data_IF_453828183754
#
_entry.id   IF_453828183754
#
_cell.length_a   1.000
_cell.length_b   1.000
_cell.length_c   1.000
_cell.angle_alpha   90.00
_cell.angle_beta   90.00
_cell.angle_gamma   90.00
#
_symmetry.space_group_name_H-M   'P 1'
#
loop_
_entity.id
_entity.type
_entity.pdbx_description
1 polymer ?
#
# COMPACT_ATOMS: atom_id res chain seq x y z
N UNK A 1 3.41 -44.77 68.20
CA UNK A 1 4.54 -45.50 66.93
C UNK A 1 3.72 -45.70 66.04
N UNK A 2 3.40 -44.81 65.02
CA UNK A 2 2.18 -45.16 64.34
C UNK A 2 2.19 -45.83 63.04
N UNK A 3 2.54 -46.80 62.89
CA UNK A 3 2.28 -47.60 61.32
C UNK A 3 2.02 -46.90 60.53
N UNK A 4 2.50 -46.45 59.59
CA UNK A 4 1.65 -46.25 58.37
C UNK A 4 1.48 -47.42 57.22
N UNK A 5 0.46 -47.71 56.47
CA UNK A 5 0.71 -48.99 55.57
C UNK A 5 1.33 -48.71 54.65
N UNK A 6 2.01 -49.49 53.90
CA UNK A 6 2.87 -49.60 52.93
C UNK A 6 2.17 -49.31 51.66
N UNK A 7 0.85 -49.34 51.25
CA UNK A 7 0.27 -48.48 50.45
C UNK A 7 0.35 -47.14 50.56
N UNK A 8 0.63 -46.29 51.25
CA UNK A 8 0.44 -44.61 51.40
C UNK A 8 1.54 -44.63 51.02
N UNK A 9 2.60 -45.20 51.29
CA UNK A 9 4.60 -44.91 51.33
C UNK A 9 4.81 -44.76 49.77
N UNK A 10 4.05 -45.56 49.06
CA UNK A 10 4.15 -46.05 47.24
C UNK A 10 3.82 -44.76 46.98
N UNK A 11 2.53 -44.16 47.44
CA UNK A 11 1.57 -43.27 47.00
C UNK A 11 2.81 -42.00 47.06
N UNK A 12 2.69 -42.11 48.16
CA UNK A 12 3.82 -40.58 48.41
C UNK A 12 4.57 -40.54 47.24
N UNK A 13 5.78 -41.60 47.60
CA UNK A 13 7.05 -41.71 46.28
C UNK A 13 7.04 -41.02 45.02
N UNK A 14 5.45 -41.89 44.61
CA UNK A 14 5.19 -41.76 43.29
C UNK A 14 4.96 -39.89 43.33
N UNK A 15 4.21 -39.53 44.13
CA UNK A 15 3.53 -37.75 44.25
C UNK A 15 5.03 -37.10 44.16
N UNK A 16 6.11 -37.52 44.84
CA UNK A 16 7.31 -36.73 44.87
C UNK A 16 7.77 -37.27 43.64
N UNK A 17 7.69 -38.42 42.84
CA UNK A 17 8.15 -38.68 41.60
C UNK A 17 7.42 -37.62 40.64
N UNK A 18 6.06 -37.44 40.65
CA UNK A 18 5.49 -36.92 39.72
C UNK A 18 5.99 -35.21 40.29
N UNK A 19 5.79 -34.58 40.95
CA UNK A 19 6.29 -33.57 41.52
C UNK A 19 7.83 -32.87 41.06
N UNK A 20 8.61 -33.62 40.95
CA UNK A 20 9.88 -33.27 40.51
C UNK A 20 10.22 -32.80 38.84
N UNK A 21 9.04 -32.71 38.65
CA UNK A 21 9.57 -32.15 37.11
C UNK A 21 8.97 -30.65 36.41
N UNK A 22 8.42 -29.96 37.68
CA UNK A 22 8.10 -28.42 37.27
C UNK A 22 10.10 -28.16 37.45
N UNK A 23 10.63 -28.04 36.60
CA UNK A 23 11.89 -27.33 35.88
C UNK A 23 11.17 -25.69 36.06
N UNK A 24 11.50 -25.02 36.16
CA UNK A 24 11.64 -23.23 36.63
C UNK A 24 12.41 -23.02 34.94
N UNK A 25 11.96 -23.12 33.91
CA UNK A 25 12.90 -22.86 33.20
C UNK A 25 14.06 -21.75 33.58
N UNK A 26 15.19 -21.61 33.23
CA UNK A 26 16.31 -20.56 33.25
C UNK A 26 16.84 -20.15 32.51
N UNK A 27 16.63 -18.97 31.46
CA UNK A 27 17.70 -18.17 30.80
C UNK A 27 19.55 -18.23 31.30
N UNK A 28 20.63 -18.36 29.98
CA UNK A 28 21.42 -18.78 30.94
C UNK A 28 22.48 -17.44 29.24
N UNK A 29 22.69 -16.46 29.49
CA UNK A 29 23.60 -15.63 28.37
C UNK A 29 25.06 -15.13 29.22
N UNK A 30 26.09 -15.95 28.22
CA UNK A 30 27.28 -15.41 28.70
C UNK A 30 27.99 -15.35 27.73
N UNK A 31 28.97 -14.30 28.12
CA UNK A 31 29.91 -13.78 26.69
C UNK A 31 31.17 -13.09 27.96
N UNK A 32 31.95 -12.94 26.78
CA UNK A 32 33.62 -12.66 27.28
C UNK A 32 33.50 -10.89 25.95
N UNK A 33 34.13 -10.03 26.28
CA UNK A 33 34.74 -8.63 25.75
C UNK A 33 36.01 -9.11 25.80
N UNK A 34 37.09 -7.94 25.08
CA UNK A 34 37.99 -8.19 25.30
C UNK A 34 39.21 -8.10 26.49
N UNK A 35 40.23 -9.09 26.39
CA UNK A 35 40.90 -9.35 27.59
C UNK A 35 41.33 -7.53 28.28
N UNK A 36 41.41 -8.00 29.85
CA UNK A 36 41.31 -6.72 30.73
C UNK A 36 40.60 -5.26 30.36
N UNK A 37 39.42 -5.82 29.74
CA UNK A 37 38.27 -4.49 29.81
C UNK A 37 36.98 -4.73 31.00
N UNK A 38 37.45 -4.81 32.45
CA UNK A 38 37.11 -4.41 33.87
C UNK A 38 36.02 -3.39 33.75
N UNK A 39 35.02 -3.93 34.44
CA UNK A 39 34.05 -2.73 35.09
C UNK A 39 32.91 -2.25 34.01
N UNK A 40 33.00 -2.55 32.75
CA UNK A 40 32.35 -2.29 31.39
C UNK A 40 30.67 -2.26 31.58
N UNK A 41 29.64 -1.48 31.48
CA UNK A 41 28.52 -1.96 31.79
C UNK A 41 27.66 -2.25 30.67
N UNK A 42 27.04 -3.62 30.75
CA UNK A 42 26.81 -4.86 29.76
C UNK A 42 25.13 -4.66 30.00
N UNK A 43 24.06 -4.50 28.99
CA UNK A 43 22.91 -4.13 29.08
C UNK A 43 21.79 -5.63 28.53
N UNK A 44 20.81 -5.83 29.14
CA UNK A 44 20.13 -7.08 28.19
C UNK A 44 18.72 -6.51 27.66
N UNK A 45 18.34 -6.13 26.76
CA UNK A 45 17.20 -5.42 26.10
C UNK A 45 16.33 -6.28 25.45
N UNK A 46 15.07 -6.02 25.81
CA UNK A 46 13.75 -6.68 24.59
C UNK A 46 13.28 -5.35 23.68
N UNK A 47 13.22 -6.23 22.11
CA UNK A 47 13.06 -5.56 21.12
C UNK A 47 11.24 -6.04 20.61
N UNK A 48 10.46 -5.30 21.30
CA UNK A 48 9.18 -5.22 21.01
C UNK A 48 8.72 -4.72 19.65
N UNK A 49 9.33 -3.37 19.09
CA UNK A 49 9.20 -2.88 17.83
C UNK A 49 10.36 -3.15 17.12
N UNK A 50 9.99 -3.68 16.07
CA UNK A 50 11.26 -4.19 14.81
C UNK A 50 12.04 -2.60 14.06
N UNK A 51 10.89 -1.80 14.22
CA UNK A 51 11.28 -0.66 13.61
C UNK A 51 12.21 0.39 14.64
N UNK A 52 12.80 0.13 15.93
CA UNK A 52 14.06 0.19 16.97
C UNK A 52 15.04 -1.03 16.83
N UNK A 53 15.34 -1.88 15.73
CA UNK A 53 16.28 -2.41 15.71
C UNK A 53 17.88 -2.24 15.22
N UNK A 54 17.71 -0.81 15.17
CA UNK A 54 19.12 0.34 15.40
C UNK A 54 19.18 1.56 16.45
N UNK A 55 18.43 1.34 17.19
CA UNK A 55 18.39 2.29 18.20
C UNK A 55 18.21 1.58 19.75
N UNK A 56 19.10 2.17 20.75
CA UNK A 56 18.75 1.85 22.10
C UNK A 56 18.28 2.38 22.64
N UNK A 57 17.05 2.09 23.34
CA UNK A 57 16.03 2.47 23.88
C UNK A 57 16.17 2.17 25.78
N UNK A 58 16.11 3.03 26.27
CA UNK A 58 16.35 2.84 27.78
C UNK A 58 14.72 2.30 28.37
N UNK A 59 13.55 2.20 27.89
CA UNK A 59 12.66 1.59 28.27
C UNK A 59 12.74 -0.29 28.09
N UNK A 60 13.82 -0.37 26.57
CA UNK A 60 13.56 -1.64 26.23
C UNK A 60 14.71 -2.87 27.41
N UNK A 61 15.64 -1.71 28.32
CA UNK A 61 16.46 -2.61 29.13
C UNK A 61 15.63 -3.57 29.95
N UNK A 62 16.03 -4.61 30.34
CA UNK A 62 15.60 -5.80 31.03
C UNK A 62 16.52 -5.96 32.13
N UNK A 63 17.73 -5.78 32.31
CA UNK A 63 18.84 -5.68 32.81
C UNK A 63 20.28 -5.58 32.46
N UNK A 64 20.95 -5.34 33.56
CA UNK A 64 22.37 -4.86 33.38
C UNK A 64 23.31 -5.62 34.20
N UNK A 65 24.55 -5.57 33.96
CA UNK A 65 25.98 -6.45 33.98
C UNK A 65 27.10 -5.67 34.39
N UNK A 66 27.92 -6.12 35.14
CA UNK A 66 29.09 -5.60 34.47
C UNK A 66 30.33 -6.38 34.13
N UNK A 67 31.49 -6.20 33.24
CA UNK A 67 32.67 -7.31 33.42
C UNK A 67 33.16 -7.73 34.36
N UNK A 68 33.59 -8.76 34.55
CA UNK A 68 34.79 -9.04 35.73
C UNK A 68 36.48 -8.34 34.74
N UNK A 69 37.36 -8.88 35.98
CA UNK A 69 38.72 -8.74 35.46
C UNK A 69 39.10 -9.19 34.02
N UNK A 70 38.45 -9.99 33.48
CA UNK A 70 38.86 -10.86 32.49
C UNK A 70 37.92 -10.55 31.27
N UNK A 71 37.22 -9.72 31.73
CA UNK A 71 35.84 -9.41 30.47
C UNK A 71 34.85 -10.18 30.35
N UNK A 72 34.15 -10.85 31.42
CA UNK A 72 33.09 -12.16 31.01
C UNK A 72 31.96 -11.49 31.70
N UNK A 73 31.20 -11.50 31.04
CA UNK A 73 29.47 -11.22 31.69
C UNK A 73 28.55 -12.41 31.52
N UNK A 74 27.22 -12.06 32.44
CA UNK A 74 26.38 -13.24 32.51
C UNK A 74 25.58 -13.17 32.92
N UNK A 75 24.33 -13.47 32.25
CA UNK A 75 22.24 -13.03 32.55
C UNK A 75 22.06 -13.64 32.85
N UNK A 76 21.18 -14.49 34.15
CA UNK A 76 20.67 -15.69 34.28
C UNK A 76 18.80 -14.98 35.17
N UNK A 77 18.04 -16.06 35.08
CA UNK A 77 16.92 -15.59 35.33
C UNK A 77 15.74 -16.46 34.90
N UNK A 78 14.56 -16.15 35.21
CA UNK A 78 13.70 -16.81 34.55
C UNK A 78 12.20 -16.06 34.32
N UNK A 79 12.52 -14.85 33.54
CA UNK A 79 11.77 -14.25 34.08
C UNK A 79 11.79 -13.34 32.62
N UNK A 80 11.89 -14.17 31.44
CA UNK A 80 11.65 -13.69 29.84
C UNK A 80 10.53 -14.30 29.41
N UNK A 81 10.15 -14.09 27.97
CA UNK A 81 8.74 -14.91 27.81
C UNK A 81 9.71 -15.96 26.99
N UNK A 82 8.40 -17.25 27.33
CA UNK A 82 8.35 -18.81 26.92
C UNK A 82 8.78 -18.83 25.64
N UNK A 83 7.89 -18.05 24.66
CA UNK A 83 8.31 -18.17 22.94
C UNK A 83 8.90 -17.40 22.74
N UNK A 84 9.75 -17.27 21.45
CA UNK A 84 10.92 -16.80 20.74
C UNK A 84 10.17 -15.34 20.72
N UNK A 85 11.59 -14.18 21.07
CA UNK A 85 11.45 -12.96 21.25
C UNK A 85 12.78 -12.44 20.77
N UNK A 86 13.12 -11.34 20.41
CA UNK A 86 14.14 -10.19 20.04
C UNK A 86 14.51 -9.94 21.05
N UNK A 87 15.90 -9.81 21.57
CA UNK A 87 16.24 -9.50 22.33
C UNK A 87 18.19 -8.79 21.87
N UNK A 88 18.57 -7.98 22.79
CA UNK A 88 20.02 -6.89 22.32
C UNK A 88 20.83 -7.31 23.65
N UNK A 89 21.75 -7.98 23.28
CA UNK A 89 22.96 -7.40 24.19
C UNK A 89 23.55 -6.00 23.68
N UNK A 90 23.93 -5.00 24.15
CA UNK A 90 24.93 -3.98 24.10
C UNK A 90 25.67 -3.91 24.91
N UNK A 91 27.26 -3.52 24.59
CA UNK A 91 28.16 -3.22 25.64
C UNK A 91 28.12 -1.38 25.70
N UNK A 92 28.01 -0.71 26.65
CA UNK A 92 28.21 0.62 26.75
C UNK A 92 29.88 1.14 26.87
N UNK A 93 30.96 1.50 26.01
CA UNK A 93 31.94 1.48 26.02
C UNK A 93 32.39 2.98 26.11
N UNK A 94 31.30 4.32 25.56
CA UNK A 94 31.51 5.60 25.71
C UNK A 94 31.78 6.55 26.81
N UNK A 95 32.48 7.70 26.57
CA UNK A 95 33.43 8.12 27.31
C UNK A 95 31.84 8.64 28.73
N UNK A 96 32.48 8.64 29.41
CA UNK A 96 31.73 9.85 30.76
C UNK A 96 31.66 11.37 30.54
N UNK A 97 32.52 11.79 29.51
CA UNK A 97 32.36 13.09 29.54
C UNK A 97 31.07 13.43 28.11
N UNK A 98 30.76 12.09 26.92
CA UNK A 98 30.00 12.48 26.32
C UNK A 98 28.32 12.74 27.05
N UNK A 99 27.75 14.07 26.85
CA UNK A 99 26.16 14.25 27.62
C UNK A 99 25.44 12.88 26.89
N UNK A 100 24.96 12.26 27.89
CA UNK A 100 23.10 11.73 27.43
C UNK A 100 22.53 11.78 26.58
N UNK A 101 22.30 13.22 26.09
CA UNK A 101 22.21 13.22 24.41
C UNK A 101 22.87 12.04 23.37
N UNK A 102 23.88 11.82 23.40
CA UNK A 102 24.39 10.86 22.64
C UNK A 102 23.82 10.07 22.61
N UNK A 103 23.74 9.24 23.84
CA UNK A 103 23.08 7.69 24.18
C UNK A 103 21.36 8.13 23.50
N UNK A 104 20.84 8.93 23.55
CA UNK A 104 19.73 9.28 23.00
C UNK A 104 19.30 8.85 21.39
N UNK A 105 20.19 9.86 20.46
CA UNK A 105 20.09 9.41 19.17
C UNK A 105 21.21 8.58 18.88
N UNK A 106 21.60 7.56 19.70
CA UNK A 106 22.08 6.10 19.06
C UNK A 106 23.82 6.61 18.72
N UNK A 107 24.59 7.55 18.76
CA UNK A 107 25.50 8.21 17.94
C UNK A 107 27.09 7.81 18.42
N UNK A 108 26.92 6.64 19.45
CA UNK A 108 28.32 5.84 19.83
C UNK A 108 29.08 4.76 19.35
N UNK A 109 30.18 5.49 19.06
CA UNK A 109 31.13 4.89 18.07
C UNK A 109 31.95 3.28 18.71
N UNK A 110 32.01 3.81 20.04
CA UNK A 110 31.95 2.90 21.13
C UNK A 110 31.15 1.65 21.48
N UNK A 111 29.86 2.05 21.56
CA UNK A 111 28.45 0.76 21.72
C UNK A 111 28.69 -0.05 20.55
N UNK A 112 29.21 -0.95 21.07
CA UNK A 112 28.84 -2.55 20.74
C UNK A 112 27.59 -2.80 20.81
N UNK A 113 26.64 -3.78 19.85
CA UNK A 113 25.53 -4.08 19.87
C UNK A 113 25.46 -5.66 19.13
N UNK A 114 24.19 -6.83 19.40
CA UNK A 114 24.26 -7.95 18.63
C UNK A 114 22.78 -7.85 19.11
N UNK A 115 22.00 -8.17 18.27
CA UNK A 115 20.39 -8.52 18.04
C UNK A 115 20.41 -10.39 17.69
N UNK A 116 19.65 -10.85 18.78
CA UNK A 116 19.54 -12.70 19.06
C UNK A 116 18.35 -12.91 18.85
N UNK A 117 18.07 -14.06 18.34
CA UNK A 117 16.71 -14.19 18.93
C UNK A 117 16.94 -15.42 20.56
N UNK A 118 15.71 -15.26 21.37
CA UNK A 118 15.86 -16.70 22.44
C UNK A 118 14.40 -16.61 22.86
N UNK A 119 14.44 -17.33 24.09
CA UNK A 119 13.41 -17.43 24.97
C UNK A 119 13.72 -17.82 26.22
N UNK A 120 12.86 -17.83 27.83
CA UNK A 120 13.24 -18.21 28.95
C UNK A 120 13.53 -19.48 29.16
N UNK A 121 14.01 -20.25 28.24
CA UNK A 121 14.77 -21.91 28.11
C UNK A 121 16.17 -21.62 27.38
N UNK A 122 16.61 -20.70 26.63
CA UNK A 122 17.51 -20.98 25.86
C UNK A 122 19.25 -20.17 26.64
N UNK A 123 20.18 -20.79 26.45
CA UNK A 123 21.65 -21.06 26.88
C UNK A 123 22.32 -20.44 25.58
N UNK A 124 22.75 -19.09 25.92
CA UNK A 124 23.18 -18.13 25.18
C UNK A 124 24.95 -18.17 25.43
N UNK A 125 25.58 -18.08 24.17
CA UNK A 125 27.17 -17.86 24.70
C UNK A 125 27.73 -16.65 23.31
N UNK A 126 28.25 -15.97 24.07
CA UNK A 126 29.15 -14.75 22.86
C UNK A 126 30.91 -14.49 22.83
N UNK A 127 31.29 -15.62 22.27
CA UNK A 127 32.30 -15.80 22.49
C UNK A 127 33.31 -14.10 21.69
N UNK A 128 34.34 -14.18 22.42
CA UNK A 128 34.92 -13.06 21.27
C UNK A 128 35.88 -14.01 19.99
N UNK A 129 35.76 -12.91 19.12
CA UNK A 129 36.53 -13.37 17.75
C UNK A 129 37.75 -13.52 17.29
N UNK A 130 38.56 -13.98 16.55
CA UNK A 130 39.65 -14.31 15.79
C UNK A 130 40.79 -12.74 16.12
N UNK A 131 40.19 -11.68 15.94
CA UNK A 131 40.22 -10.24 16.27
C UNK A 131 39.99 -9.80 17.81
N UNK A 132 39.87 -10.79 18.54
CA UNK A 132 38.97 -10.44 20.01
C UNK A 132 38.34 -9.27 20.12
N UNK A 133 37.64 -9.16 19.12
CA UNK A 133 35.58 -8.46 18.91
C UNK A 133 35.14 -8.88 19.73
N UNK A 134 34.55 -7.99 20.69
CA UNK A 134 33.57 -8.75 20.93
C UNK A 134 31.81 -8.50 20.59
N UNK A 135 30.94 -9.82 20.91
CA UNK A 135 29.65 -9.40 20.05
C UNK A 135 29.04 -9.60 18.27
N UNK A 136 30.79 -11.08 18.16
CA UNK A 136 30.26 -11.09 16.59
C UNK A 136 29.78 -12.00 16.29
N UNK A 137 29.43 -13.38 17.17
CA UNK A 137 29.29 -14.73 17.14
C UNK A 137 28.36 -14.72 18.48
N UNK A 138 27.76 -16.00 18.48
CA UNK A 138 26.60 -16.69 18.84
C UNK A 138 26.64 -18.03 18.62
N UNK A 139 26.77 -18.60 20.13
CA UNK A 139 27.12 -20.12 20.22
C UNK A 139 25.44 -20.78 21.29
N UNK A 140 24.68 -21.16 20.41
CA UNK A 140 23.44 -21.02 21.20
C UNK A 140 22.77 -22.23 21.35
N UNK A 141 22.30 -23.02 22.11
CA UNK A 141 21.02 -24.46 22.26
C UNK A 141 20.08 -24.17 21.20
N UNK A 142 19.33 -22.66 21.24
CA UNK A 142 18.35 -22.51 20.06
C UNK A 142 19.12 -22.20 18.94
N UNK A 143 18.89 -23.39 17.58
CA UNK A 143 19.65 -22.90 16.60
C UNK A 143 19.43 -21.91 15.41
N UNK A 144 18.24 -20.56 15.79
CA UNK A 144 17.69 -19.55 15.45
C UNK A 144 17.91 -18.26 16.08
N UNK A 145 18.90 -18.24 17.09
CA UNK A 145 19.69 -17.33 17.99
C UNK A 145 20.53 -16.49 16.80
N UNK A 146 21.27 -17.18 16.18
CA UNK A 146 22.44 -16.56 15.34
C UNK A 146 21.99 -16.06 13.82
N UNK A 147 20.75 -16.33 13.33
CA UNK A 147 20.35 -16.08 12.23
C UNK A 147 20.13 -14.52 11.93
N UNK A 148 20.07 -13.48 12.54
CA UNK A 148 20.53 -12.35 12.07
C UNK A 148 21.70 -11.97 11.66
N UNK A 149 22.99 -12.63 12.44
CA UNK A 149 24.16 -12.72 12.14
C UNK A 149 24.05 -13.28 10.19
N UNK A 150 23.91 -14.56 9.97
CA UNK A 150 24.06 -14.35 8.88
C UNK A 150 22.65 -13.75 7.83
N UNK A 151 21.61 -12.89 8.21
CA UNK A 151 21.02 -11.88 7.33
C UNK A 151 22.22 -10.74 7.39
N UNK A 152 22.78 -10.02 8.13
CA UNK A 152 23.65 -9.36 7.94
C UNK A 152 24.92 -9.32 7.42
N UNK A 153 25.24 -10.97 6.95
CA UNK A 153 26.06 -11.04 6.07
C UNK A 153 25.35 -11.28 4.63
N UNK A 154 24.27 -11.44 4.29
CA UNK A 154 23.51 -11.55 2.86
C UNK A 154 23.39 -9.70 2.66
N UNK A 155 23.24 -9.32 3.63
CA UNK A 155 22.64 -7.51 3.49
C UNK A 155 24.31 -6.95 2.90
N UNK A 156 25.27 -7.32 3.35
CA UNK A 156 26.64 -6.68 3.04
C UNK A 156 27.14 -7.38 1.75
N UNK A 157 26.68 -8.64 1.23
CA UNK A 157 26.90 -9.05 0.16
C UNK A 157 25.86 -8.35 -1.16
N UNK A 158 24.68 -8.01 -0.62
CA UNK A 158 23.55 -7.48 -1.02
C UNK A 158 24.00 -5.83 -1.84
N UNK A 159 24.64 -5.42 -0.58
CA UNK A 159 25.41 -4.18 -0.45
C UNK A 159 26.56 -4.20 -1.79
N UNK A 160 27.17 -4.91 -1.66
CA UNK A 160 28.54 -5.34 -2.67
C UNK A 160 28.09 -5.33 -4.05
N UNK A 161 27.08 -6.02 -4.42
CA UNK A 161 26.47 -6.23 -5.61
C UNK A 161 26.20 -5.03 -6.17
N UNK A 162 25.21 -4.17 -5.47
CA UNK A 162 24.77 -2.48 -5.69
C UNK A 162 26.23 -2.23 -6.23
N UNK A 163 27.37 -1.86 -5.12
CA UNK A 163 28.14 -1.29 -5.86
C UNK A 163 28.75 -1.63 -6.82
N UNK A 164 28.80 -2.38 -6.76
CA UNK A 164 30.16 -2.77 -8.03
C UNK A 164 29.52 -2.59 -9.55
N UNK A 165 28.13 -2.35 -9.65
CA UNK A 165 27.56 -2.09 -10.92
C UNK A 165 26.19 -0.84 -11.24
N UNK A 166 26.52 0.48 -11.50
CA UNK A 166 25.81 1.46 -11.37
C UNK A 166 24.56 2.06 -12.50
N UNK A 167 24.45 0.80 -13.49
CA UNK A 167 23.39 0.97 -14.50
C UNK A 167 22.36 1.00 -14.09
N UNK A 168 21.24 1.50 -13.89
CA UNK A 168 19.97 1.52 -13.99
C UNK A 168 19.11 -0.20 -14.31
N UNK A 169 19.41 -0.64 -14.82
CA UNK A 169 19.34 -2.20 -15.48
C UNK A 169 19.67 -3.02 -14.83
N UNK A 170 20.82 -2.79 -14.36
CA UNK A 170 21.71 -3.70 -13.09
C UNK A 170 20.60 -3.33 -12.04
N UNK A 171 20.65 -2.05 -11.72
CA UNK A 171 20.04 -2.07 -10.55
C UNK A 171 18.47 -2.96 -10.18
N UNK A 172 17.78 -3.26 -11.15
CA UNK A 172 16.54 -3.42 -11.39
C UNK A 172 16.68 -4.98 -11.28
N UNK A 173 17.37 -5.77 -12.40
CA UNK A 173 18.33 -7.13 -11.97
C UNK A 173 18.28 -7.62 -10.51
N UNK A 174 19.37 -6.80 -9.94
CA UNK A 174 19.81 -7.23 -8.85
C UNK A 174 19.14 -7.01 -7.68
N UNK A 175 17.77 -6.13 -7.15
CA UNK A 175 16.95 -5.69 -6.58
C UNK A 175 15.66 -7.00 -6.74
N UNK A 176 15.41 -7.11 -8.17
CA UNK A 176 14.94 -8.66 -7.57
C UNK A 176 15.32 -9.94 -7.26
N UNK A 177 16.75 -10.12 -7.91
CA UNK A 177 17.30 -11.00 -7.40
C UNK A 177 17.78 -11.15 -5.66
N UNK A 178 17.99 -10.14 -5.00
CA UNK A 178 18.36 -10.07 -3.66
C UNK A 178 17.18 -9.76 -2.77
N UNK A 179 16.50 -9.27 -3.46
CA UNK A 179 14.75 -9.71 -2.79
C UNK A 179 14.01 -11.10 -2.63
N UNK A 180 14.19 -11.86 -3.34
CA UNK A 180 14.15 -12.79 -3.43
C UNK A 180 14.94 -13.97 -2.76
N UNK A 181 16.59 -13.79 -2.81
CA UNK A 181 16.99 -14.15 -1.90
C UNK A 181 16.85 -14.34 -0.28
N UNK A 182 16.15 -12.80 -0.06
CA UNK A 182 16.39 -12.31 1.45
C UNK A 182 15.05 -13.17 1.50
N UNK A 183 14.00 -13.35 0.66
CA UNK A 183 12.55 -14.03 1.24
C UNK A 183 12.94 -15.39 1.22
N UNK A 184 13.37 -16.12 0.16
CA UNK A 184 13.51 -17.33 0.41
C UNK A 184 14.54 -17.84 1.44
N UNK A 185 15.61 -17.16 1.99
CA UNK A 185 16.21 -17.48 2.66
C UNK A 185 15.55 -17.23 4.30
N UNK A 186 14.63 -16.25 4.30
CA UNK A 186 13.94 -15.81 5.57
C UNK A 186 12.80 -17.19 6.04
N UNK A 187 11.85 -17.54 4.37
CA UNK A 187 11.01 -18.26 4.70
C UNK A 187 11.52 -19.74 5.12
N UNK A 188 12.94 -20.08 4.31
CA UNK A 188 13.34 -21.36 4.78
C UNK A 188 13.88 -21.95 6.12
N UNK A 189 14.27 -21.00 7.05
CA UNK A 189 14.52 -20.87 8.19
C UNK A 189 13.78 -20.83 9.36
N UNK A 190 12.27 -20.64 9.63
CA UNK A 190 10.69 -21.72 10.01
C UNK A 190 11.12 -20.57 10.95
N UNK A 191 11.16 -19.38 10.77
CA UNK A 191 11.65 -18.40 12.46
C UNK A 191 11.14 -17.28 11.35
N UNK A 192 9.68 -16.68 12.01
CA UNK A 192 8.75 -15.52 11.21
C UNK A 192 10.17 -13.87 11.77
N UNK A 193 10.23 -14.11 13.23
CA UNK A 193 11.49 -13.37 13.71
C UNK A 193 12.47 -12.88 12.75
N UNK A 194 13.18 -13.48 11.75
CA UNK A 194 14.05 -13.79 10.85
C UNK A 194 13.82 -12.80 9.85
N UNK A 195 12.47 -13.13 9.22
CA UNK A 195 11.93 -12.86 8.17
C UNK A 195 11.44 -11.67 8.25
N UNK A 196 11.46 -11.23 9.99
CA UNK A 196 10.40 -9.56 9.74
C UNK A 196 11.88 -8.57 10.43
N UNK A 197 13.23 -9.57 10.50
CA UNK A 197 13.93 -8.28 10.72
C UNK A 197 14.42 -8.47 8.75
N UNK A 198 14.52 -8.81 7.91
CA UNK A 198 14.82 -8.78 6.87
C UNK A 198 13.78 -7.83 6.26
N UNK A 199 12.57 -7.92 6.77
CA UNK A 199 11.18 -7.21 6.44
C UNK A 199 11.48 -5.91 7.00
N UNK A 200 11.87 -5.19 8.08
CA UNK A 200 12.70 -4.32 8.65
C UNK A 200 13.50 -3.53 7.71
N UNK A 201 14.61 -3.85 6.97
CA UNK A 201 15.75 -3.90 6.22
C UNK A 201 15.27 -3.62 4.92
N UNK A 202 14.19 -4.20 4.23
CA UNK A 202 13.67 -4.01 3.16
C UNK A 202 12.81 -2.98 3.04
N UNK A 203 11.86 -2.47 3.83
CA UNK A 203 10.94 -1.63 4.03
C UNK A 203 11.12 -0.53 4.45
N UNK A 204 12.50 0.26 5.00
CA UNK A 204 12.76 1.15 5.73
C UNK A 204 12.58 2.11 4.70
N UNK A 205 12.37 3.09 4.60
CA UNK A 205 11.96 4.43 3.85
C UNK A 205 13.32 5.28 3.75
N UNK A 206 14.07 5.01 4.45
CA UNK A 206 15.87 5.25 4.80
C UNK A 206 16.40 4.81 3.54
N UNK A 207 16.22 3.75 3.10
CA UNK A 207 17.18 2.73 2.74
C UNK A 207 16.63 2.71 0.95
N UNK A 208 17.67 2.73 0.04
CA UNK A 208 17.47 2.34 -1.24
C UNK A 208 16.65 1.26 -1.81
N UNK A 209 16.40 0.34 -0.91
CA UNK A 209 15.65 -1.06 -1.03
C UNK A 209 13.77 -0.53 -1.25
N UNK A 210 13.63 0.55 -0.63
CA UNK A 210 11.99 0.53 -0.59
C UNK A 210 11.56 0.68 -1.62
N UNK A 211 12.22 1.64 -2.55
CA UNK A 211 11.56 1.75 -3.64
C UNK A 211 10.78 0.67 -4.59
N UNK A 212 12.06 -0.67 -4.60
CA UNK A 212 11.56 -1.85 -5.16
C UNK A 212 10.45 -2.40 -4.09
N UNK A 213 10.70 -2.67 -2.73
CA UNK A 213 10.04 -3.03 -1.82
C UNK A 213 8.35 -2.40 -1.93
N UNK A 214 8.17 -1.34 -2.18
CA UNK A 214 6.72 -0.95 -2.87
C UNK A 214 6.30 -1.30 -4.27
N UNK A 215 6.68 -1.71 -4.87
CA UNK A 215 6.49 -2.53 -5.79
C UNK A 215 6.22 -4.30 -5.69
N UNK A 216 7.34 -4.93 -5.15
CA UNK A 216 7.11 -6.20 -4.66
C UNK A 216 6.19 -6.39 -4.08
N UNK A 217 5.72 -5.67 -2.98
CA UNK A 217 4.46 -6.03 -1.88
C UNK A 217 2.84 -5.84 -2.70
N UNK A 218 3.02 -5.64 -3.81
CA UNK A 218 1.79 -5.09 -4.59
C UNK A 218 1.50 -6.68 -5.50
N UNK A 219 2.78 -7.56 -5.87
CA UNK A 219 2.93 -8.36 -6.61
C UNK A 219 3.01 -9.76 -6.30
N UNK A 220 3.42 -10.03 -5.09
CA UNK A 220 3.68 -11.33 -3.80
C UNK A 220 2.57 -11.53 -3.01
N UNK A 221 2.85 -12.68 -2.71
CA UNK A 221 1.55 -12.40 -1.63
C UNK A 221 2.60 -13.44 -0.21
N UNK A 222 3.97 -13.23 -0.20
CA UNK A 222 4.68 -13.11 0.79
C UNK A 222 4.89 -12.23 2.17
N UNK A 223 4.88 -10.98 1.91
CA UNK A 223 4.20 -10.51 3.14
C UNK A 223 3.08 -11.16 3.60
N UNK A 224 1.88 -11.11 3.23
CA UNK A 224 0.80 -11.70 3.51
C UNK A 224 0.99 -12.70 4.29
N UNK A 225 1.69 -13.76 4.04
CA UNK A 225 2.23 -15.19 4.66
C UNK A 225 2.60 -14.86 5.86
N UNK A 226 3.98 -13.88 5.62
CA UNK A 226 4.65 -13.32 6.76
C UNK A 226 3.61 -12.80 7.72
N UNK A 227 2.72 -12.27 8.00
CA UNK A 227 1.98 -11.57 8.85
C UNK A 227 0.85 -12.62 8.89
N UNK A 228 0.83 -13.92 8.72
CA UNK A 228 0.21 -15.01 8.81
C UNK A 228 0.80 -16.09 9.98
N UNK A 229 2.27 -16.15 9.52
CA UNK A 229 3.47 -17.19 10.52
C UNK A 229 3.52 -16.35 11.34
N UNK A 230 3.53 -14.79 11.65
CA UNK A 230 3.78 -14.17 12.82
C UNK A 230 2.56 -14.30 13.77
N UNK A 231 1.35 -14.23 13.04
CA UNK A 231 -0.02 -14.65 13.47
C UNK A 231 -0.05 -15.81 14.40
N UNK A 232 0.52 -16.51 13.71
CA UNK A 232 0.10 -18.26 14.30
C UNK A 232 0.89 -18.54 15.08
N UNK A 233 2.45 -17.99 15.13
CA UNK A 233 3.58 -18.35 15.62
C UNK A 233 3.92 -17.43 17.14
N UNK A 234 3.56 -16.16 17.25
CA UNK A 234 3.27 -15.06 17.97
C UNK A 234 2.36 -13.94 18.10
N UNK A 235 1.03 -14.48 18.13
CA UNK A 235 0.02 -13.88 18.28
C UNK A 235 -0.25 -12.82 19.28
N UNK A 236 0.28 -12.62 20.28
CA UNK A 236 0.01 -11.85 21.38
C UNK A 236 0.97 -11.23 21.15
N UNK A 237 2.10 -10.90 20.54
CA UNK A 237 3.53 -10.14 20.72
C UNK A 237 2.95 -8.54 19.96
N UNK A 238 3.21 -7.51 20.37
CA UNK A 238 3.31 -6.45 19.78
C UNK A 238 3.57 -5.98 18.47
N UNK A 239 4.57 -6.73 18.14
CA UNK A 239 5.70 -6.68 16.62
C UNK A 239 4.64 -7.21 15.98
N UNK A 240 3.63 -8.35 15.96
CA UNK A 240 2.76 -9.00 15.14
C UNK A 240 1.81 -7.88 14.61
N UNK A 241 1.32 -7.17 15.40
CA UNK A 241 0.18 -5.93 15.62
C UNK A 241 0.83 -5.16 14.50
N UNK A 242 1.64 -4.81 14.76
CA UNK A 242 2.29 -4.03 14.16
C UNK A 242 2.70 -4.09 12.70
N UNK A 243 2.87 -5.32 12.69
CA UNK A 243 3.94 -5.44 10.76
C UNK A 243 2.27 -5.89 10.24
N UNK A 244 1.39 -6.09 10.81
CA UNK A 244 -0.15 -6.68 9.98
C UNK A 244 -0.44 -4.84 9.73
N UNK A 245 -0.75 -4.38 10.50
CA UNK A 245 -1.41 -2.98 10.67
C UNK A 245 -0.28 -1.83 9.59
N UNK A 246 1.00 -2.55 9.75
CA UNK A 246 2.00 -1.79 8.18
C UNK A 246 1.87 -2.30 7.06
N UNK A 247 1.77 -3.49 6.80
CA UNK A 247 1.51 -4.11 5.49
C UNK A 247 -0.07 -3.90 5.11
N UNK A 248 -0.92 -3.63 5.62
CA UNK A 248 -2.33 -3.24 5.65
C UNK A 248 -2.02 -1.95 4.91
N UNK A 249 -1.06 -1.00 5.66
CA UNK A 249 -1.07 0.37 5.00
C UNK A 249 -0.22 0.48 3.55
N UNK A 250 0.73 -0.42 3.79
CA UNK A 250 1.68 0.02 2.32
C UNK A 250 0.77 -0.76 1.22
N UNK A 251 -0.01 -1.81 1.26
CA UNK A 251 -0.81 -2.46 0.08
C UNK A 251 -1.66 -1.52 0.03
N UNK A 252 -2.09 -0.55 0.39
CA UNK A 252 -3.27 0.49 -0.03
C UNK A 252 -2.47 1.21 -0.96
N UNK A 253 -1.26 2.17 -0.75
CA UNK A 253 -0.16 2.80 -0.99
C UNK A 253 0.17 1.77 -2.63
N UNK A 254 0.43 0.53 -2.17
CA UNK A 254 1.34 -0.11 -3.79
C UNK A 254 -0.08 0.16 -4.78
N UNK A 255 -1.53 -0.20 -3.96
CA UNK A 255 -2.35 -0.70 -5.01
C UNK A 255 -2.79 0.81 -5.58
N UNK A 256 -2.75 1.78 -4.93
CA UNK A 256 -2.94 3.49 -5.54
C UNK A 256 -2.01 3.96 -6.81
N UNK A 257 -1.17 3.03 -6.84
CA UNK A 257 -0.23 3.50 -7.89
C UNK A 257 -0.51 2.60 -9.14
N UNK A 258 -1.32 2.04 -9.23
CA UNK A 258 -2.06 1.32 -10.63
C UNK A 258 -2.93 2.22 -11.31
N UNK A 259 -2.51 2.83 -12.05
CA UNK A 259 -3.80 3.67 -13.13
C UNK A 259 -5.04 2.74 -13.35
N UNK A 260 -5.99 2.94 -12.61
CA UNK A 260 -7.38 2.46 -12.56
C UNK A 260 -7.77 3.09 -14.16
N UNK A 261 -7.90 1.78 -14.66
CA UNK A 261 -8.63 2.04 -16.66
C UNK A 261 -9.88 3.24 -16.18
N UNK A 262 -9.50 4.77 -16.38
CA UNK A 262 -10.22 5.50 -16.00
C UNK A 262 -11.56 5.78 -16.73
N UNK A 263 -12.31 4.93 -17.10
CA UNK A 263 -13.51 4.74 -17.97
C UNK A 263 -14.45 5.75 -17.76
N UNK A 264 -14.50 6.67 -16.51
CA UNK A 264 -15.22 7.68 -15.77
C UNK A 264 -14.83 8.81 -17.45
N UNK A 265 -13.61 8.95 -17.85
CA UNK A 265 -13.13 9.91 -18.24
C UNK A 265 -13.64 10.01 -19.77
N UNK A 266 -14.25 8.82 -20.39
CA UNK A 266 -14.99 8.98 -21.37
C UNK A 266 -16.44 8.87 -21.18
N UNK A 267 -17.00 8.51 -20.45
CA UNK A 267 -18.56 8.21 -19.51
C UNK A 267 -19.13 9.59 -20.29
N UNK A 268 -18.05 10.89 -19.59
CA UNK A 268 -18.85 12.33 -19.67
C UNK A 268 -18.89 12.52 -21.48
N UNK A 269 -18.14 12.84 -22.36
CA UNK A 269 -17.85 13.04 -23.56
C UNK A 269 -18.83 11.98 -24.22
N UNK A 270 -18.92 10.75 -24.44
CA UNK A 270 -20.14 10.00 -24.78
C UNK A 270 -21.58 10.37 -24.28
N UNK A 271 -21.65 10.74 -22.94
CA UNK A 271 -22.87 11.42 -22.83
C UNK A 271 -23.43 12.54 -23.64
N UNK A 272 -22.59 13.33 -23.53
CA UNK A 272 -22.31 15.02 -23.89
C UNK A 272 -22.36 14.39 -25.93
N UNK A 273 -22.10 13.55 -26.57
CA UNK A 273 -21.85 13.54 -27.93
C UNK A 273 -23.50 12.79 -27.96
N UNK A 274 -23.98 12.15 -27.61
CA UNK A 274 -25.47 11.11 -27.41
C UNK A 274 -26.10 12.62 -27.13
N UNK A 275 -26.43 13.36 -26.33
CA UNK A 275 -26.96 14.42 -26.11
C UNK A 275 -27.18 15.39 -27.51
N UNK A 276 -26.22 15.86 -27.79
CA UNK A 276 -25.73 16.60 -29.11
C UNK A 276 -26.31 15.74 -30.08
N UNK A 277 -26.46 14.85 -30.52
CA UNK A 277 -26.57 14.23 -31.42
C UNK A 277 -28.26 14.05 -31.25
N UNK A 278 -28.74 13.43 -29.97
CA UNK A 278 -30.19 13.78 -30.15
C UNK A 278 -30.80 14.72 -30.16
N UNK A 279 -30.39 16.18 -29.37
CA UNK A 279 -31.46 17.19 -29.93
C UNK A 279 -31.25 18.21 -31.21
N UNK A 280 -29.83 17.74 -32.45
CA UNK A 280 -29.60 17.60 -33.43
C UNK A 280 -30.77 16.79 -34.03
N UNK A 281 -30.92 15.79 -34.11
CA UNK A 281 -31.96 14.74 -34.55
C UNK A 281 -33.49 15.41 -34.44
N UNK A 282 -33.75 15.80 -33.17
CA UNK A 282 -35.16 16.53 -32.93
C UNK A 282 -35.18 17.73 -33.74
N UNK A 283 -34.23 18.47 -33.52
CA UNK A 283 -34.54 19.38 -34.63
C UNK A 283 -34.43 19.43 -35.77
N UNK A 284 -34.06 18.33 -36.58
CA UNK A 284 -34.62 18.24 -38.10
C UNK A 284 -35.80 17.47 -38.06
N UNK A 285 -35.61 16.58 -37.25
CA UNK A 285 -37.19 15.90 -37.41
C UNK A 285 -37.73 16.86 -37.13
N UNK A 286 -38.34 17.84 -36.74
CA UNK A 286 -39.16 19.10 -35.99
C UNK A 286 -39.45 19.74 -37.15
N UNK A 287 -38.11 20.35 -37.98
CA UNK A 287 -38.18 20.91 -38.96
C UNK A 287 -38.62 20.42 -40.68
N UNK A 288 -38.52 18.76 -40.49
CA UNK A 288 -39.32 18.04 -41.66
C UNK A 288 -40.59 18.44 -41.64
N UNK A 289 -40.88 17.77 -40.46
CA UNK A 289 -42.62 17.79 -39.72
C UNK A 289 -43.32 19.24 -40.17
N UNK A 290 -42.74 20.57 -39.94
CA UNK A 290 -43.17 21.58 -40.18
C UNK A 290 -43.59 21.91 -41.84
N UNK A 291 -42.93 21.44 -42.70
CA UNK A 291 -42.39 21.67 -43.86
C UNK A 291 -43.23 20.81 -44.38
N UNK A 292 -43.33 19.77 -44.25
CA UNK A 292 -44.46 18.46 -44.85
C UNK A 292 -46.08 19.27 -44.42
N UNK A 293 -46.43 19.79 -43.26
CA UNK A 293 -47.36 20.17 -43.11
C UNK A 293 -47.85 21.63 -43.96
N UNK A 294 -46.67 22.67 -44.00
CA UNK A 294 -46.56 23.55 -45.07
C UNK A 294 -47.21 23.17 -46.21
N UNK A 295 -46.24 21.95 -46.98
CA UNK A 295 -46.85 21.71 -48.64
C UNK A 295 -48.26 21.08 -48.55
N UNK A 296 -48.68 20.39 -47.27
CA UNK A 296 -50.25 19.87 -47.53
C UNK A 296 -51.09 20.68 -47.42
N UNK A 297 -51.11 22.50 -46.75
CA UNK A 297 -51.39 23.18 -46.41
C UNK A 297 -51.48 24.43 -48.15
N UNK A 298 -50.58 24.08 -48.65
CA UNK A 298 -50.34 24.16 -50.03
C UNK A 298 -51.33 23.57 -51.22
N UNK A 299 -51.49 22.40 -50.87
CA UNK A 299 -51.64 20.99 -51.72
C UNK A 299 -53.19 21.58 -51.38
N UNK A 300 -53.75 22.30 -50.41
CA UNK A 300 -55.43 22.14 -50.54
C UNK A 300 -56.13 23.52 -50.97
N UNK A 301 -55.37 24.49 -51.27
CA UNK A 301 -55.01 25.58 -52.13
C UNK A 301 -55.67 25.16 -53.30
N UNK A 302 -56.80 25.85 -54.30
CA UNK A 302 -57.32 25.78 -55.56
C UNK A 302 -55.96 26.26 -56.91
N UNK A 303 -56.17 25.72 -57.70
CA UNK A 303 -55.43 26.05 -58.75
C UNK A 303 -54.97 28.02 -58.99
N UNK A 304 -56.09 28.33 -58.85
CA UNK A 304 -56.13 29.88 -58.98
C UNK A 304 -55.10 30.74 -57.63
N UNK A 305 -55.79 29.87 -55.94
CA UNK A 305 -54.73 30.07 -55.13
C UNK A 305 -53.76 30.09 -55.14
N UNK A 306 -53.20 28.44 -55.43
CA UNK A 306 -51.81 28.89 -55.61
C UNK A 306 -51.11 29.39 -56.81
N UNK A 307 -51.66 29.78 -58.00
CA UNK A 307 -51.09 30.71 -58.85
C UNK A 307 -51.00 32.08 -58.34
N UNK A 308 -52.16 32.65 -57.54
CA UNK A 308 -51.70 34.02 -56.88
C UNK A 308 -50.78 33.87 -55.08
N UNK A 309 -50.40 32.99 -54.46
CA UNK A 309 -49.38 32.69 -53.71
C UNK A 309 -48.06 32.90 -54.57
N UNK A 310 -47.92 32.16 -55.70
CA UNK A 310 -46.77 32.05 -56.45
C UNK A 310 -46.14 33.28 -56.85
N UNK A 311 -47.55 33.90 -57.29
CA UNK A 311 -46.98 35.41 -57.90
C UNK A 311 -47.18 36.04 -56.48
N UNK A 312 -47.25 36.15 -55.76
CA UNK A 312 -47.15 36.84 -53.85
C UNK A 312 -45.72 36.47 -53.93
N UNK A 313 -45.09 35.23 -53.43
CA UNK A 313 -43.38 34.69 -53.62
C UNK A 313 -42.51 35.22 -54.97
N UNK A 314 -42.94 36.00 -55.47
CA UNK A 314 -42.47 36.36 -56.84
C UNK A 314 -42.58 38.38 -56.22
N UNK A 315 -42.77 38.39 -55.25
CA UNK A 315 -43.21 39.62 -55.08
C UNK A 315 -44.12 40.78 -55.75
N UNK A 316 -45.05 40.50 -56.55
CA UNK A 316 -45.95 41.19 -56.88
C UNK A 316 -47.08 41.78 -56.38
N UNK A 317 -47.09 42.77 -56.72
CA UNK A 317 -48.50 43.67 -56.63
C UNK A 317 -49.77 43.35 -56.53
N UNK A 318 -50.89 43.25 -55.81
CA UNK A 318 -51.91 43.07 -56.33
C UNK A 318 -52.54 43.66 -57.65
N UNK A 319 -52.05 44.76 -58.40
CA UNK A 319 -52.47 45.32 -59.14
C UNK A 319 -51.64 44.28 -60.36
N UNK A 320 -50.50 44.18 -60.22
CA UNK A 320 -49.83 43.35 -61.22
C UNK A 320 -50.12 41.36 -61.08
N UNK A 321 -50.33 41.13 -60.36
CA UNK A 321 -51.50 40.02 -60.06
C UNK A 321 -52.22 39.89 -60.90
N UNK A 322 -53.29 40.67 -60.64
CA UNK A 322 -54.88 40.76 -61.26
C UNK A 322 -54.23 41.37 -62.64
N UNK A 323 -53.18 41.89 -63.40
CA UNK A 323 -52.72 42.09 -64.72
C UNK A 323 -52.70 41.01 -65.27
N UNK A 324 -51.68 40.28 -64.50
CA UNK A 324 -51.02 38.84 -64.82
C UNK A 324 -52.14 37.62 -64.96
N UNK A 325 -53.45 37.56 -64.45
CA UNK A 325 -54.14 36.34 -64.21
C UNK A 325 -55.45 37.15 -64.86
N UNK A 326 -55.35 37.98 -65.49
CA UNK A 326 -56.85 38.58 -66.73
C UNK A 326 -58.29 38.87 -65.65
N UNK A 327 -57.84 38.86 -64.40
CA UNK A 327 -58.92 39.09 -63.27
C UNK A 327 -59.10 40.65 -62.50
N UNK A 328 -60.16 41.13 -61.91
CA UNK A 328 -60.46 42.67 -60.99
C UNK A 328 -59.38 42.46 -59.81
N UNK A 329 -58.72 43.69 -59.17
CA UNK A 329 -57.90 43.47 -58.01
C UNK A 329 -58.31 43.45 -56.84
N UNK A 330 -60.27 43.48 -57.17
CA UNK A 330 -61.01 43.24 -56.20
C UNK A 330 -61.23 41.72 -55.75
N UNK A 331 -61.07 40.84 -57.07
CA UNK A 331 -60.94 39.40 -57.06
C UNK A 331 -59.84 39.06 -56.75
N UNK A 332 -58.53 39.68 -57.15
CA UNK A 332 -57.43 39.35 -56.07
C UNK A 332 -57.21 39.40 -54.57
N UNK A 333 -57.62 40.38 -54.20
CA UNK A 333 -58.14 40.68 -52.78
C UNK A 333 -58.87 39.83 -52.33
N UNK A 334 -60.03 38.86 -52.51
CA UNK A 334 -60.91 38.12 -52.18
C UNK A 334 -60.33 36.97 -52.01
N UNK A 335 -59.57 36.28 -53.01
CA UNK A 335 -58.49 35.14 -53.26
C UNK A 335 -57.69 35.23 -51.90
N UNK A 336 -56.63 36.15 -52.16
CA UNK A 336 -55.91 36.55 -51.08
C UNK A 336 -56.42 36.30 -49.81
N UNK A 337 -57.50 37.14 -49.13
CA UNK A 337 -58.12 36.57 -47.51
C UNK A 337 -58.59 35.36 -47.85
N UNK A 338 -59.28 34.56 -48.94
CA UNK A 338 -59.53 32.92 -48.87
C UNK A 338 -57.77 32.17 -48.35
N UNK A 339 -57.00 32.12 -49.36
CA UNK A 339 -56.12 32.16 -48.97
C UNK A 339 -55.33 32.46 -47.26
N UNK A 340 -55.36 33.53 -46.90
CA UNK A 340 -54.82 33.69 -45.62
C UNK A 340 -55.62 32.92 -44.55
N UNK A 341 -57.38 32.24 -45.06
CA UNK A 341 -57.90 31.89 -43.69
C UNK A 341 -57.42 30.34 -44.11
N UNK A 342 -57.13 29.80 -45.62
CA UNK A 342 -57.15 28.21 -45.82
C UNK A 342 -55.50 27.88 -45.43
N UNK A 343 -54.56 28.85 -45.37
CA UNK A 343 -53.14 28.97 -44.66
C UNK A 343 -52.91 29.42 -43.33
N UNK A 344 -53.93 30.02 -42.51
CA UNK A 344 -53.43 29.74 -41.56
C UNK A 344 -52.46 31.34 -41.46
N UNK A 345 -52.45 31.76 -41.77
CA UNK A 345 -51.23 33.66 -41.85
C UNK A 345 -52.17 34.25 -42.05
N UNK A 346 -51.17 35.38 -41.12
CA UNK A 346 -52.29 36.62 -40.60
C UNK A 346 -51.26 37.63 -41.72
N UNK A 347 -50.57 37.66 -42.28
CA UNK A 347 -50.25 38.65 -43.40
C UNK A 347 -49.44 38.10 -44.58
N UNK A 348 -49.40 39.32 -45.77
CA UNK A 348 -48.56 38.56 -47.17
C UNK A 348 -47.02 38.48 -47.13
N UNK A 349 -46.58 39.23 -45.78
CA UNK A 349 -45.39 38.65 -45.47
C UNK A 349 -44.89 37.81 -44.78
N UNK A 350 -46.36 37.23 -44.24
CA UNK A 350 -46.12 35.72 -43.14
C UNK A 350 -45.90 34.81 -44.58
N UNK A 351 -46.48 34.92 -45.33
CA UNK A 351 -46.79 34.36 -46.38
C UNK A 351 -45.03 33.88 -47.49
N UNK A 352 -45.22 35.45 -47.52
CA UNK A 352 -43.54 35.05 -47.94
C UNK A 352 -42.07 34.33 -47.34
N UNK A 353 -42.62 34.46 -45.98
CA UNK A 353 -41.61 33.80 -44.68
C UNK A 353 -41.91 32.50 -44.53
N UNK A 354 -43.04 31.62 -44.53
CA UNK A 354 -43.17 30.55 -44.51
C UNK A 354 -43.13 29.72 -46.05
N UNK A 355 -43.29 30.24 -47.16
CA UNK A 355 -43.23 29.63 -48.26
C UNK A 355 -41.93 29.73 -49.07
N UNK A 356 -41.21 30.87 -48.42
CA UNK A 356 -40.22 30.77 -49.62
C UNK A 356 -39.22 30.00 -50.28
N UNK A 357 -39.20 29.94 -51.67
CA UNK A 357 -37.95 29.27 -51.68
C UNK A 357 -36.85 29.42 -51.68
N UNK A 358 -36.09 28.03 -51.00
CA UNK A 358 -34.83 28.36 -51.10
C UNK A 358 -34.15 28.16 -52.31
N UNK A 359 -33.25 29.47 -52.33
CA UNK A 359 -32.65 29.72 -53.74
C UNK A 359 -31.18 29.31 -53.60
#
# INVERSE_FOLDING_TARGET
MIIIPPMLRKFFLIIILLSSSIGLSQYNFKGQIAEQKSGKTIYLSIIEDYRKFGRISMNQILKKTTTDSLGYFSFNGNNLINENRIYRIHLDDCPKSSSSSEHFFGSCEYSKSILFIANNTDTITFPTSFDNEALCEITSTNSKSSTFLDIDVLKEQMAFDFNDFRSDANRKLNSKKWFSTLQDFGEKLDEPLAELYIFNFLSDKRNETYSYYLKDIGNTDYYIKLGERLNAKYPKAPFTNLYINEIAIDQQIAGSNTPKPQLWKWLLPLLLTLSIALNIYFLIRNKQNIKNADNEALEKLTEQEQNIVQQILENKTNKEIASSMFISVSTVKTHINNIYRKLQVASRDEIKRRYRPLT
#
